data_IF_064615896572
#
_entry.id   IF_064615896572
#
_cell.length_a   1.000
_cell.length_b   1.000
_cell.length_c   1.000
_cell.angle_alpha   90.00
_cell.angle_beta   90.00
_cell.angle_gamma   90.00
#
_symmetry.space_group_name_H-M   'P 1'
#
loop_
_entity.id
_entity.type
_entity.pdbx_description
1 polymer ?
#
# COMPACT_ATOMS: atom_id res chain seq x y z
N UNK A 1 27.52 18.37 -44.38
CA UNK A 1 27.23 17.45 -42.79
C UNK A 1 26.50 18.32 -42.26
N UNK A 2 24.92 17.74 -42.15
CA UNK A 2 24.21 18.09 -40.66
C UNK A 2 24.40 17.74 -39.19
N UNK A 3 24.80 18.54 -38.56
CA UNK A 3 24.78 18.11 -36.99
C UNK A 3 23.52 17.24 -36.80
N UNK A 4 23.65 16.33 -36.23
CA UNK A 4 22.40 15.81 -35.76
C UNK A 4 22.03 16.21 -33.87
N UNK A 5 21.09 17.51 -34.08
CA UNK A 5 20.60 17.72 -32.89
C UNK A 5 20.11 16.29 -31.74
N UNK A 6 20.77 16.36 -31.08
CA UNK A 6 20.77 15.61 -29.85
C UNK A 6 19.62 16.63 -28.99
N UNK A 7 18.02 15.62 -29.52
CA UNK A 7 17.05 15.76 -28.70
C UNK A 7 17.50 15.65 -27.23
N UNK A 8 17.11 16.94 -26.17
CA UNK A 8 17.02 16.71 -25.06
C UNK A 8 15.83 15.89 -24.53
N UNK A 9 15.81 14.38 -23.80
CA UNK A 9 14.79 14.05 -23.10
C UNK A 9 14.04 15.09 -22.60
N UNK A 10 12.58 15.29 -23.54
CA UNK A 10 11.26 15.51 -22.57
C UNK A 10 11.37 15.92 -21.21
N UNK A 11 11.28 16.96 -20.17
CA UNK A 11 11.48 17.00 -18.88
C UNK A 11 10.40 15.92 -18.57
N UNK A 12 10.24 15.38 -17.45
CA UNK A 12 9.17 14.18 -17.04
C UNK A 12 8.13 14.53 -15.95
N UNK A 13 7.00 14.37 -17.14
CA UNK A 13 5.80 15.24 -17.07
C UNK A 13 5.24 14.58 -15.92
N UNK A 14 4.20 15.29 -15.03
CA UNK A 14 3.31 14.65 -13.96
C UNK A 14 2.82 13.27 -13.48
N UNK A 15 2.74 12.89 -14.84
CA UNK A 15 2.15 11.40 -15.26
C UNK A 15 3.27 10.54 -15.45
N UNK A 16 4.52 10.51 -15.64
CA UNK A 16 5.48 9.58 -16.01
C UNK A 16 5.70 8.34 -15.37
N UNK A 17 5.38 8.70 -13.94
CA UNK A 17 6.11 7.75 -12.69
C UNK A 17 4.15 6.49 -13.12
N UNK A 18 3.32 7.63 -13.19
CA UNK A 18 2.03 6.10 -13.11
C UNK A 18 2.15 5.26 -14.31
N UNK A 19 2.75 6.23 -15.67
CA UNK A 19 2.54 5.52 -16.69
C UNK A 19 3.97 4.17 -16.76
N UNK A 20 5.24 4.61 -15.70
CA UNK A 20 5.97 3.43 -15.24
C UNK A 20 5.52 2.24 -14.83
N UNK A 21 4.75 2.84 -13.86
CA UNK A 21 3.87 2.14 -13.00
C UNK A 21 2.97 0.79 -13.47
N UNK A 22 2.39 0.94 -14.76
CA UNK A 22 1.70 0.00 -15.66
C UNK A 22 2.54 -0.63 -16.77
N UNK A 23 3.84 0.16 -17.09
CA UNK A 23 4.63 -0.39 -18.36
C UNK A 23 5.15 -1.35 -17.82
N UNK A 24 5.96 -1.39 -16.64
CA UNK A 24 7.06 -2.11 -16.15
C UNK A 24 7.02 -3.61 -15.99
N UNK A 25 5.33 -3.63 -15.24
CA UNK A 25 5.06 -5.13 -14.82
C UNK A 25 4.47 -5.72 -16.03
N UNK A 26 4.26 -5.11 -17.31
CA UNK A 26 4.20 -5.88 -18.71
C UNK A 26 4.93 -6.19 -19.24
N UNK A 27 6.28 -5.75 -18.64
CA UNK A 27 7.66 -5.67 -19.48
C UNK A 27 8.61 -7.22 -19.07
N UNK A 28 7.98 -7.03 -17.39
CA UNK A 28 9.26 -8.06 -16.82
C UNK A 28 7.85 -9.15 -15.62
N UNK A 29 7.12 -9.74 -16.85
CA UNK A 29 6.00 -10.22 -15.75
C UNK A 29 6.92 -11.59 -15.12
N UNK A 30 7.79 -12.25 -14.86
CA UNK A 30 8.47 -13.42 -14.37
C UNK A 30 8.78 -12.68 -12.99
N UNK A 31 9.17 -11.97 -13.13
CA UNK A 31 9.59 -10.55 -11.58
C UNK A 31 7.98 -11.21 -10.11
N UNK A 32 7.07 -10.45 -11.18
CA UNK A 32 5.83 -10.07 -10.64
C UNK A 32 4.69 -11.39 -10.09
N UNK A 33 5.29 -12.47 -11.25
CA UNK A 33 4.19 -13.74 -11.02
C UNK A 33 4.81 -14.41 -9.89
N UNK A 34 6.46 -14.29 -10.01
CA UNK A 34 6.99 -14.81 -8.39
C UNK A 34 6.37 -13.98 -6.98
N UNK A 35 6.23 -13.04 -7.45
CA UNK A 35 5.52 -12.22 -6.17
C UNK A 35 4.09 -12.33 -5.70
N UNK A 36 3.19 -12.62 -7.39
CA UNK A 36 2.06 -12.85 -7.07
C UNK A 36 2.03 -14.48 -6.30
N UNK A 37 2.74 -15.73 -6.58
CA UNK A 37 2.51 -16.81 -6.31
C UNK A 37 3.01 -16.97 -4.26
N UNK A 38 4.19 -16.19 -3.99
CA UNK A 38 4.40 -15.65 -2.77
C UNK A 38 2.87 -15.02 -2.14
N UNK A 39 2.24 -14.31 -2.93
CA UNK A 39 1.03 -13.54 -2.29
C UNK A 39 -0.23 -14.61 -1.91
N UNK A 40 0.10 -15.70 -2.69
CA UNK A 40 -1.23 -16.40 -2.95
C UNK A 40 -0.81 -17.28 -1.97
N UNK A 41 0.44 -18.25 -1.24
CA UNK A 41 0.72 -18.96 -0.65
C UNK A 41 0.71 -17.91 1.09
N UNK A 42 1.01 -16.65 1.25
CA UNK A 42 0.84 -15.86 2.53
C UNK A 42 -1.10 -15.39 2.74
N UNK A 43 -1.47 -15.59 1.51
CA UNK A 43 -3.17 -15.22 1.72
C UNK A 43 -3.93 -16.67 2.60
N UNK A 44 -3.17 -17.91 1.70
CA UNK A 44 -3.95 -19.34 1.55
C UNK A 44 -3.47 -19.40 3.47
N UNK A 45 -2.44 -19.00 3.65
CA UNK A 45 -1.77 -19.22 5.02
C UNK A 45 -3.17 -18.30 6.08
N UNK A 46 -2.94 -17.14 6.15
CA UNK A 46 -4.06 -16.48 6.41
C UNK A 46 -5.43 -16.88 6.72
N UNK A 47 -5.97 -17.09 5.54
CA UNK A 47 -7.28 -17.92 5.79
C UNK A 47 -7.26 -19.08 6.11
N UNK A 48 -6.72 -19.95 5.67
CA UNK A 48 -6.46 -21.40 6.66
C UNK A 48 -6.31 -20.94 8.04
N UNK A 49 -5.27 -20.28 8.41
CA UNK A 49 -5.53 -19.67 10.23
C UNK A 49 -6.99 -19.25 10.71
N UNK A 50 -7.53 -18.37 10.24
CA UNK A 50 -9.13 -18.00 10.39
C UNK A 50 -10.10 -19.55 10.30
N UNK A 51 -9.71 -19.99 9.67
CA UNK A 51 -10.61 -21.38 9.34
C UNK A 51 -10.70 -22.17 10.42
N UNK A 52 -9.05 -22.67 11.07
CA UNK A 52 -8.87 -23.33 11.69
C UNK A 52 -8.61 -23.11 13.18
N UNK A 53 -8.86 -21.89 13.44
CA UNK A 53 -8.48 -21.36 14.70
C UNK A 53 -9.63 -20.43 15.05
N UNK A 54 -10.12 -19.48 14.46
CA UNK A 54 -11.36 -18.23 14.90
C UNK A 54 -12.18 -18.57 14.48
N UNK A 55 -12.79 -19.98 13.02
CA UNK A 55 -14.13 -20.30 13.19
C UNK A 55 -14.44 -21.02 14.19
N UNK A 56 -13.67 -22.05 14.83
CA UNK A 56 -14.20 -22.94 15.55
C UNK A 56 -14.55 -22.02 16.96
N UNK A 57 -13.70 -21.71 17.22
CA UNK A 57 -14.00 -20.64 18.28
C UNK A 57 -14.92 -19.97 18.46
N UNK A 58 -15.21 -18.87 17.39
CA UNK A 58 -16.42 -18.25 17.59
C UNK A 58 -17.76 -18.86 17.58
N UNK A 59 -18.02 -20.01 16.70
CA UNK A 59 -18.68 -21.20 17.00
C UNK A 59 -19.01 -21.76 18.43
N UNK A 60 -17.88 -21.78 18.87
CA UNK A 60 -18.04 -22.79 20.56
C UNK A 60 -18.71 -21.75 21.36
N UNK A 61 -17.95 -20.30 21.32
CA UNK A 61 -18.52 -18.71 22.13
C UNK A 61 -20.02 -19.17 21.50
N UNK A 62 -20.60 -19.06 20.38
CA UNK A 62 -22.07 -18.72 19.88
C UNK A 62 -23.16 -20.25 20.17
N UNK A 63 -22.34 -21.21 20.86
CA UNK A 63 -23.12 -22.17 21.03
C UNK A 63 -23.55 -22.69 22.29
N UNK A 64 -22.93 -21.80 23.40
CA UNK A 64 -22.87 -22.21 24.73
C UNK A 64 -24.06 -21.40 24.86
N UNK A 65 -25.05 -22.09 26.07
CA UNK A 65 -26.26 -21.41 26.66
C UNK A 65 -26.12 -20.03 27.21
N UNK A 66 -27.12 -19.44 27.35
CA UNK A 66 -26.96 -17.90 28.25
C UNK A 66 -26.29 -17.80 29.62
N UNK A 67 -26.40 -19.34 30.47
CA UNK A 67 -26.00 -19.72 31.83
C UNK A 67 -24.54 -19.89 31.23
N UNK A 68 -23.95 -20.33 30.81
CA UNK A 68 -22.40 -20.83 30.53
C UNK A 68 -21.68 -19.84 29.68
N UNK A 69 -21.46 -18.40 29.95
CA UNK A 69 -20.70 -17.82 29.60
C UNK A 69 -19.56 -17.90 30.05
N UNK A 70 -18.49 -18.67 29.68
CA UNK A 70 -17.00 -18.80 30.05
C UNK A 70 -16.57 -17.79 29.46
N UNK A 71 -15.84 -16.79 30.94
CA UNK A 71 -15.07 -15.89 30.10
C UNK A 71 -13.69 -16.11 29.84
N UNK A 72 -13.32 -17.23 30.27
CA UNK A 72 -12.03 -18.28 29.57
C UNK A 72 -12.02 -18.36 27.92
N UNK A 73 -13.67 -18.41 27.33
CA UNK A 73 -13.66 -18.54 26.03
C UNK A 73 -13.85 -17.40 25.08
N UNK A 74 -14.02 -16.61 26.13
CA UNK A 74 -14.18 -15.38 25.17
C UNK A 74 -12.93 -14.67 25.26
N UNK A 75 -11.63 -15.04 26.18
CA UNK A 75 -10.69 -14.17 26.35
C UNK A 75 -9.99 -15.19 25.43
N UNK A 76 -9.83 -16.45 25.23
CA UNK A 76 -9.48 -17.05 23.76
C UNK A 76 -10.04 -16.72 22.87
N UNK A 77 -10.93 -16.08 22.46
CA UNK A 77 -11.65 -15.62 21.03
C UNK A 77 -10.81 -14.13 20.97
N UNK A 78 -10.87 -13.84 22.26
CA UNK A 78 -10.01 -11.93 21.62
C UNK A 78 -8.91 -12.38 21.96
N UNK A 79 -7.79 -13.52 21.97
CA UNK A 79 -6.81 -13.43 21.99
C UNK A 79 -6.43 -14.48 20.57
N UNK A 80 -7.33 -15.28 19.75
CA UNK A 80 -6.98 -15.82 18.65
C UNK A 80 -7.67 -14.22 17.84
N UNK A 81 -8.75 -13.50 17.66
CA UNK A 81 -8.85 -12.69 16.54
C UNK A 81 -7.27 -11.65 16.78
N UNK A 82 -6.86 -11.32 18.12
CA UNK A 82 -5.87 -11.00 18.00
C UNK A 82 -4.26 -11.10 17.45
N UNK A 83 -3.99 -12.58 17.86
CA UNK A 83 -3.23 -13.10 16.82
C UNK A 83 -3.53 -13.04 15.20
N UNK A 84 -5.23 -13.12 15.02
CA UNK A 84 -5.18 -13.28 13.91
C UNK A 84 -4.92 -11.52 13.05
N UNK A 85 -5.39 -10.75 13.99
CA UNK A 85 -4.66 -9.13 13.14
C UNK A 85 -3.34 -8.88 13.48
N UNK A 86 -2.77 -9.56 14.11
CA UNK A 86 -1.38 -9.76 14.09
C UNK A 86 -0.77 -10.32 13.10
N UNK A 87 -0.64 -11.60 12.49
CA UNK A 87 -0.99 -12.57 10.79
C UNK A 87 -1.30 -11.64 9.57
N UNK A 88 -2.53 -11.11 9.97
CA UNK A 88 -3.03 -10.06 8.36
C UNK A 88 -2.63 -8.98 8.37
N UNK A 89 -1.67 -8.34 9.15
CA UNK A 89 -1.07 -7.06 9.32
C UNK A 89 0.41 -7.45 8.91
N UNK A 90 1.03 -8.51 9.42
CA UNK A 90 2.29 -9.36 8.98
C UNK A 90 2.44 -9.77 7.31
N UNK A 91 1.66 -10.15 7.01
CA UNK A 91 1.18 -10.57 5.74
C UNK A 91 1.06 -9.84 4.78
N UNK A 92 0.19 -8.81 5.63
CA UNK A 92 -0.18 -7.50 4.33
C UNK A 92 1.54 -6.35 4.03
N UNK A 93 2.15 -6.33 5.24
CA UNK A 93 3.41 -6.07 5.29
C UNK A 93 4.39 -6.68 4.22
N UNK A 94 4.52 -8.09 4.64
CA UNK A 94 5.01 -8.83 3.92
C UNK A 94 4.72 -8.53 2.30
N UNK A 95 3.87 -8.72 1.40
CA UNK A 95 3.18 -8.42 0.34
C UNK A 95 3.71 -6.84 0.11
N UNK A 96 3.61 -5.92 0.56
CA UNK A 96 3.85 -4.65 0.18
C UNK A 96 5.15 -4.57 0.15
N UNK A 97 6.67 -4.77 0.61
CA UNK A 97 8.02 -5.49 0.77
C UNK A 97 8.17 -5.90 -0.40
N UNK A 98 7.35 -6.89 -0.30
CA UNK A 98 8.26 -7.95 -1.77
C UNK A 98 7.38 -7.54 -2.91
N UNK A 99 6.34 -6.52 -3.32
CA UNK A 99 6.03 -5.80 -4.25
C UNK A 99 7.02 -4.68 -4.46
N UNK A 100 7.33 -3.79 -3.45
CA UNK A 100 8.26 -3.00 -3.64
C UNK A 100 9.93 -3.64 -4.03
N UNK A 101 10.30 -4.66 -3.35
CA UNK A 101 11.73 -5.30 -3.70
C UNK A 101 11.30 -5.62 -4.91
N UNK A 102 10.44 -6.08 -6.02
CA UNK A 102 10.20 -6.31 -7.48
C UNK A 102 10.21 -5.20 -8.20
N UNK A 103 9.49 -4.30 -7.97
CA UNK A 103 9.48 -3.06 -8.55
C UNK A 103 10.42 -2.47 -8.47
N UNK A 104 11.84 -2.50 -7.13
CA UNK A 104 12.77 -1.53 -7.01
C UNK A 104 14.28 -2.14 -8.88
N UNK A 105 13.65 -3.79 -8.50
CA UNK A 105 14.36 -4.55 -9.32
C UNK A 105 14.55 -4.50 -10.72
N UNK A 106 12.50 -4.02 -10.85
CA UNK A 106 12.33 -3.94 -12.45
C UNK A 106 13.11 -2.35 -12.50
N UNK A 107 13.02 -1.11 -11.93
CA UNK A 107 13.43 0.13 -12.20
C UNK A 107 14.85 0.02 -12.38
N UNK A 108 15.79 -0.25 -11.74
CA UNK A 108 17.28 -0.51 -11.41
C UNK A 108 17.87 -0.94 -12.68
N UNK A 109 16.97 -1.56 -13.48
CA UNK A 109 17.57 -2.40 -14.78
C UNK A 109 17.98 -3.37 -14.57
N UNK A 110 18.24 -4.31 -13.62
CA UNK A 110 18.82 -5.50 -13.28
C UNK A 110 18.31 -6.19 -13.58
N UNK A 111 19.08 -6.23 -14.52
CA UNK A 111 18.83 -7.75 -15.86
C UNK A 111 19.66 -8.92 -15.69
N UNK A 112 19.94 -9.58 -15.11
CA UNK A 112 20.85 -10.52 -14.52
C UNK A 112 21.08 -11.29 -13.51
N UNK A 113 20.68 -10.53 -12.38
CA UNK A 113 19.86 -11.82 -11.49
C UNK A 113 18.71 -12.49 -11.36
N UNK A 114 19.03 -13.55 -11.82
CA UNK A 114 17.90 -14.54 -11.70
C UNK A 114 17.32 -14.27 -10.23
N UNK A 115 16.76 -13.39 -9.86
CA UNK A 115 16.03 -13.30 -8.35
C UNK A 115 14.82 -14.49 -7.98
N UNK A 116 16.16 -15.66 -7.59
CA UNK A 116 15.36 -16.79 -7.17
C UNK A 116 14.26 -16.54 -5.98
N UNK A 117 13.71 -17.17 -5.31
CA UNK A 117 12.70 -16.76 -4.33
C UNK A 117 13.28 -16.81 -3.07
N UNK A 118 14.53 -17.56 -3.08
CA UNK A 118 15.13 -17.23 -1.57
C UNK A 118 16.21 -15.96 -1.81
N UNK A 119 16.56 -15.23 -2.92
CA UNK A 119 16.92 -14.25 -2.75
C UNK A 119 16.01 -13.22 -2.13
N UNK A 120 14.96 -13.01 -2.65
CA UNK A 120 13.85 -12.17 -2.76
C UNK A 120 13.30 -12.24 -1.41
N UNK A 121 13.03 -13.50 -0.66
CA UNK A 121 12.74 -13.83 0.95
C UNK A 121 14.09 -12.87 1.87
N UNK A 122 15.30 -13.01 1.12
CA UNK A 122 15.86 -13.27 1.89
C UNK A 122 16.31 -11.14 2.04
N UNK A 123 15.99 -10.74 1.26
CA UNK A 123 16.08 -9.40 0.72
C UNK A 123 14.54 -8.87 1.88
N UNK A 124 13.29 -9.56 1.60
CA UNK A 124 11.89 -9.19 2.21
C UNK A 124 12.29 -9.46 3.79
N UNK A 125 12.96 -10.51 4.36
CA UNK A 125 13.51 -10.46 5.76
C UNK A 125 14.18 -8.92 5.64
N UNK A 126 15.13 -8.75 5.47
CA UNK A 126 15.84 -7.85 6.09
C UNK A 126 15.39 -6.36 5.44
N UNK A 127 14.39 -6.39 4.93
CA UNK A 127 13.72 -4.97 4.78
C UNK A 127 12.61 -4.93 5.69
N UNK A 128 12.26 -5.86 5.95
CA UNK A 128 10.76 -6.18 6.77
C UNK A 128 11.33 -6.10 8.31
N UNK A 129 12.28 -6.03 8.70
CA UNK A 129 12.85 -5.57 10.49
C UNK A 129 13.47 -4.05 10.65
N UNK A 130 13.92 -3.56 9.12
CA UNK A 130 14.13 -2.28 9.14
C UNK A 130 12.88 -1.24 9.14
N UNK A 131 11.95 -1.75 8.88
CA UNK A 131 10.97 -0.68 7.91
C UNK A 131 9.23 -1.53 8.55
N UNK A 132 9.52 -2.59 9.40
CA UNK A 132 8.15 -2.84 10.06
C UNK A 132 7.64 -1.85 11.67
N UNK A 133 8.66 -1.35 11.91
CA UNK A 133 7.86 -0.40 13.39
C UNK A 133 7.64 0.89 12.72
N UNK A 134 8.45 1.51 11.41
CA UNK A 134 7.96 2.84 10.88
C UNK A 134 6.84 2.65 9.79
N UNK A 135 6.23 1.60 9.07
CA UNK A 135 5.01 1.20 8.32
C UNK A 135 3.68 0.66 9.30
N UNK A 136 4.14 0.19 10.45
CA UNK A 136 3.04 -0.08 12.03
C UNK A 136 2.63 0.75 11.99
N UNK A 137 3.86 1.73 12.71
CA UNK A 137 3.65 3.20 12.94
C UNK A 137 2.60 4.17 12.41
N UNK A 138 3.09 4.00 10.82
CA UNK A 138 2.66 4.92 9.85
C UNK A 138 0.97 4.10 9.56
N UNK A 139 0.79 2.85 9.39
CA UNK A 139 -0.74 2.46 9.30
C UNK A 139 -1.73 2.44 10.26
N UNK A 140 -1.00 2.01 11.69
CA UNK A 140 -1.62 2.95 13.08
C UNK A 140 -2.29 4.09 13.39
N UNK A 141 -1.19 5.19 12.64
CA UNK A 141 -1.48 6.57 12.09
C UNK A 141 -2.70 7.05 11.15
N UNK A 142 -2.73 6.35 9.85
CA UNK A 142 -3.47 6.13 9.18
C UNK A 142 -5.15 5.63 9.69
N UNK A 143 -4.87 4.67 10.23
CA UNK A 143 -6.24 3.73 10.94
C UNK A 143 -6.69 5.10 11.79
N UNK A 144 -6.07 5.45 12.73
CA UNK A 144 -6.68 6.65 13.79
C UNK A 144 -6.93 7.94 12.96
N UNK A 145 -6.19 8.04 11.83
CA UNK A 145 -6.79 9.61 11.38
C UNK A 145 -8.09 9.30 10.54
N UNK A 146 -8.15 8.14 9.60
CA UNK A 146 -9.30 7.73 9.18
C UNK A 146 -10.32 7.57 9.82
N UNK A 147 -10.31 6.76 11.15
CA UNK A 147 -11.43 6.85 11.89
C UNK A 147 -12.33 8.01 12.73
N UNK A 148 -11.07 9.18 12.96
CA UNK A 148 -11.17 10.35 13.23
C UNK A 148 -12.04 11.14 12.09
N UNK A 149 -11.48 11.24 10.45
CA UNK A 149 -12.36 11.33 9.53
C UNK A 149 -13.95 11.33 9.79
N UNK A 150 -13.56 9.80 9.43
CA UNK A 150 -15.23 9.12 9.60
C UNK A 150 -16.13 9.84 10.90
N UNK A 151 -16.26 9.89 11.83
CA UNK A 151 -16.87 10.51 13.11
C UNK A 151 -17.20 11.93 12.97
N UNK A 152 -15.98 12.67 12.16
CA UNK A 152 -15.90 13.66 11.97
C UNK A 152 -17.12 14.11 10.45
N UNK A 153 -16.69 13.30 9.94
CA UNK A 153 -18.25 13.33 8.77
C UNK A 153 -19.11 13.10 8.66
N UNK A 154 -19.20 11.64 9.70
CA UNK A 154 -20.84 10.96 9.61
C UNK A 154 -21.33 11.17 10.97
N UNK A 155 -20.42 11.42 11.65
CA UNK A 155 -21.27 12.01 13.71
C UNK A 155 -21.70 13.27 14.01
N UNK A 156 -20.25 13.89 13.92
CA UNK A 156 -20.32 15.56 14.19
C UNK A 156 -21.33 16.16 13.47
N UNK A 157 -21.75 16.12 12.19
CA UNK A 157 -22.72 17.11 11.22
C UNK A 157 -24.12 17.22 11.75
N UNK A 158 -24.43 15.95 11.87
CA UNK A 158 -26.12 15.76 12.22
C UNK A 158 -26.12 16.13 13.92
N UNK A 159 -24.96 15.77 15.03
CA UNK A 159 -24.44 15.90 16.27
C UNK A 159 -25.12 17.31 16.56
N UNK A 160 -23.88 18.43 15.57
CA UNK A 160 -23.63 19.59 15.76
C UNK A 160 -25.06 20.52 15.36
N UNK A 161 -25.42 20.27 14.25
CA UNK A 161 -26.93 20.62 13.88
C UNK A 161 -27.79 20.23 14.78
N UNK A 162 -27.98 19.18 15.61
CA UNK A 162 -29.08 19.11 16.12
C UNK A 162 -29.03 19.74 17.91
N UNK A 163 -27.59 19.63 18.10
CA UNK A 163 -27.31 20.23 19.76
C UNK A 163 -27.39 21.47 19.69
N UNK A 164 -26.70 22.85 18.69
CA UNK A 164 -26.31 24.09 18.56
C UNK A 164 -26.69 24.53 17.00
N UNK A 165 -27.25 23.97 15.92
CA UNK A 165 -27.65 24.64 15.23
C UNK A 165 -26.60 25.90 14.46
N UNK A 166 -25.26 25.27 14.97
CA UNK A 166 -24.13 26.29 14.38
C UNK A 166 -23.22 25.66 13.49
N UNK A 167 -23.69 26.64 12.18
CA UNK A 167 -22.66 26.80 10.94
C UNK A 167 -21.42 26.62 11.11
N UNK A 168 -20.79 27.54 12.25
CA UNK A 168 -19.14 27.61 12.70
C UNK A 168 -18.47 26.28 12.92
N UNK A 169 -19.39 25.44 14.11
CA UNK A 169 -18.62 24.47 14.18
C UNK A 169 -18.96 23.64 13.18
N UNK A 170 -20.10 23.39 12.38
CA UNK A 170 -19.91 22.29 11.33
C UNK A 170 -18.32 22.81 10.19
N UNK A 171 -18.36 24.16 9.90
CA UNK A 171 -17.39 24.30 9.07
C UNK A 171 -16.22 24.02 9.49
N UNK A 172 -15.73 24.65 11.41
CA UNK A 172 -14.34 23.95 11.91
C UNK A 172 -14.31 22.41 11.86
N UNK A 173 -15.16 21.70 11.97
CA UNK A 173 -15.24 20.15 11.69
C UNK A 173 -14.77 19.85 10.66
N UNK A 174 -15.34 20.19 9.24
CA UNK A 174 -15.37 20.07 8.28
C UNK A 174 -13.43 20.16 7.55
N UNK A 175 -13.06 21.14 8.10
CA UNK A 175 -11.66 21.98 8.09
C UNK A 175 -10.67 21.13 8.60
N UNK A 176 -11.19 20.77 9.75
CA UNK A 176 -10.00 19.61 10.47
C UNK A 176 -10.83 18.07 9.85
N UNK A 177 -11.78 17.93 9.34
CA UNK A 177 -11.80 15.99 8.37
C UNK A 177 -10.85 16.57 7.39
N UNK A 178 -10.75 17.65 6.77
CA UNK A 178 -9.77 17.93 5.38
C UNK A 178 -8.47 17.93 5.79
N UNK A 179 -8.25 18.51 7.00
CA UNK A 179 -6.80 18.21 7.11
C UNK A 179 -6.26 17.21 7.34
N UNK A 180 -7.12 16.38 8.28
CA UNK A 180 -6.19 14.72 8.32
C UNK A 180 -6.60 13.95 7.53
N UNK A 181 -7.25 14.03 6.75
CA UNK A 181 -7.51 13.58 5.08
C UNK A 181 -6.39 13.84 4.16
N UNK A 182 -6.13 15.04 4.47
CA UNK A 182 -4.46 15.59 3.64
C UNK A 182 -3.46 15.02 4.31
N UNK A 183 -3.16 14.91 5.56
CA UNK A 183 -2.40 14.04 6.34
C UNK A 183 -2.16 12.77 6.11
N UNK A 184 -3.32 11.91 6.23
CA UNK A 184 -3.52 10.65 5.57
C UNK A 184 -2.68 9.97 4.27
N UNK A 185 -3.01 11.15 3.33
CA UNK A 185 -2.13 11.19 2.10
C UNK A 185 -0.96 10.92 1.89
N UNK A 186 -0.85 12.10 3.04
CA UNK A 186 0.45 12.44 2.46
C UNK A 186 1.29 11.10 4.00
N UNK A 187 0.77 10.55 4.94
CA UNK A 187 1.55 9.69 5.40
C UNK A 187 1.26 8.43 4.83
N UNK A 188 -0.17 7.82 3.90
CA UNK A 188 0.27 6.86 3.02
C UNK A 188 1.35 6.61 1.92
N UNK A 189 1.32 8.08 1.09
CA UNK A 189 2.74 7.96 0.31
C UNK A 189 4.02 7.97 0.81
N UNK A 190 4.37 8.30 2.33
CA UNK A 190 5.59 8.52 2.48
C UNK A 190 5.68 6.92 2.88
N UNK A 191 4.79 6.12 3.54
CA UNK A 191 4.94 5.11 3.93
C UNK A 191 5.40 4.35 3.04
N UNK A 192 4.93 4.45 1.75
CA UNK A 192 5.25 3.82 0.61
C UNK A 192 6.62 3.82 -0.15
N UNK A 193 7.13 5.55 -0.23
CA UNK A 193 7.83 5.68 -0.57
C UNK A 193 9.36 5.08 0.55
N UNK A 194 8.89 5.10 1.88
CA UNK A 194 9.90 4.27 2.60
C UNK A 194 10.04 2.94 2.59
N UNK A 195 9.34 2.18 2.38
CA UNK A 195 9.27 0.91 2.01
C UNK A 195 10.24 0.57 0.54
N UNK A 196 9.88 1.71 -0.54
CA UNK A 196 10.59 1.34 -1.89
C UNK A 196 12.13 1.77 -1.53
N UNK A 197 12.71 3.23 -0.29
CA UNK A 197 13.68 3.56 -0.07
C UNK A 197 14.27 2.42 0.61
N UNK A 198 13.99 1.44 1.43
CA UNK A 198 14.32 0.85 2.27
C UNK A 198 14.66 -0.54 1.17
N UNK A 199 13.82 -0.95 0.12
CA UNK A 199 13.92 -2.04 -0.80
C UNK A 199 15.44 -1.51 -1.27
N UNK A 200 15.51 0.04 -1.84
CA UNK A 200 16.44 0.27 -2.84
C UNK A 200 18.00 0.66 -1.96
N UNK A 201 18.03 1.09 -1.30
CA UNK A 201 19.25 1.59 0.20
C UNK A 201 19.08 0.14 0.86
N UNK A 202 19.43 -0.82 1.11
CA UNK A 202 19.88 -1.77 1.89
C UNK A 202 21.75 -1.26 2.95
N UNK A 203 22.06 -0.46 2.43
CA UNK A 203 23.42 -0.09 3.61
C UNK A 203 23.20 1.21 4.51
N UNK A 204 21.85 1.56 4.77
CA UNK A 204 21.72 2.50 5.55
C UNK A 204 20.30 2.49 6.20
N UNK A 205 20.66 2.25 7.91
CA UNK A 205 20.13 1.67 8.68
C UNK A 205 19.19 3.14 9.06
N UNK A 206 18.31 3.40 9.27
CA UNK A 206 17.32 4.36 10.32
C UNK A 206 16.60 5.85 8.99
N UNK A 207 17.83 5.83 8.32
CA UNK A 207 17.21 6.77 7.32
C UNK A 207 16.37 7.12 6.69
N UNK A 208 15.57 5.39 5.94
CA UNK A 208 14.53 5.53 4.90
C UNK A 208 13.13 6.11 5.14
N UNK A 209 12.80 6.37 5.85
CA UNK A 209 11.70 7.22 6.53
C UNK A 209 11.81 8.80 6.51
N UNK A 210 13.31 9.12 6.81
CA UNK A 210 13.64 10.97 6.61
C UNK A 210 13.91 11.30 5.58
N UNK A 211 14.83 10.07 5.03
CA UNK A 211 14.80 10.50 2.72
C UNK A 211 13.29 10.72 2.34
N UNK A 212 12.37 9.75 2.56
CA UNK A 212 11.28 9.46 1.73
C UNK A 212 10.62 10.86 2.28
N UNK A 213 10.20 11.01 3.00
CA UNK A 213 9.57 12.45 3.83
C UNK A 213 10.79 13.82 3.17
N UNK A 214 12.31 14.25 2.93
CA UNK A 214 12.60 14.71 2.25
C UNK A 214 12.09 14.71 0.59
N UNK A 215 12.26 13.58 0.10
CA UNK A 215 11.36 13.77 -1.15
C UNK A 215 10.29 13.83 -1.59
N UNK A 216 9.40 13.58 -0.70
CA UNK A 216 7.91 13.91 -0.95
C UNK A 216 8.03 15.15 -0.14
N UNK A 217 8.95 16.58 -0.07
CA UNK A 217 8.44 17.55 0.90
C UNK A 217 9.56 18.35 -0.54
N UNK A 218 9.79 17.89 -1.10
CA UNK A 218 10.47 18.91 -2.68
C UNK A 218 10.00 19.60 -3.24
N UNK A 219 10.19 20.73 -4.31
CA UNK A 219 9.22 20.94 -4.68
C UNK A 219 8.46 20.24 -5.91
N UNK A 220 7.18 20.37 -5.84
CA UNK A 220 6.07 19.62 -6.65
C UNK A 220 5.84 18.22 -5.41
N UNK A 221 6.54 18.09 -4.82
CA UNK A 221 6.76 16.58 -4.17
C UNK A 221 4.92 16.69 -3.69
N UNK A 222 4.03 17.11 -2.90
CA UNK A 222 2.87 17.24 -2.46
C UNK A 222 2.08 17.02 -3.09
N UNK A 223 1.55 17.69 -4.69
CA UNK A 223 0.99 17.35 -5.60
C UNK A 223 1.04 16.34 -6.28
N UNK A 224 2.39 15.38 -6.75
CA UNK A 224 3.12 13.72 -7.13
C UNK A 224 2.30 13.38 -5.79
N UNK A 225 2.50 13.74 -4.58
CA UNK A 225 1.66 12.46 -3.82
C UNK A 225 -0.04 12.69 -3.88
N UNK A 226 -0.79 13.63 -4.16
CA UNK A 226 -1.73 13.16 -3.79
C UNK A 226 -1.96 12.29 -5.46
N UNK A 227 -1.46 13.21 -6.51
CA UNK A 227 -1.83 12.63 -7.70
C UNK A 227 -1.72 10.68 -7.68
N UNK A 228 -1.07 10.11 -6.98
CA UNK A 228 -0.19 9.18 -6.43
C UNK A 228 -1.34 8.67 -5.56
N UNK A 229 -1.90 8.87 -5.02
CA UNK A 229 -2.76 8.25 -3.89
C UNK A 229 -4.35 8.58 -4.44
N UNK A 230 -4.04 9.73 -5.13
CA UNK A 230 -5.62 9.58 -5.87
C UNK A 230 -5.73 8.39 -7.14
N UNK A 231 -4.83 8.25 -7.83
CA UNK A 231 -4.86 7.44 -8.29
C UNK A 231 -4.73 5.81 -8.29
N UNK A 232 -4.20 5.73 -6.65
CA UNK A 232 -4.12 4.55 -6.21
C UNK A 232 -5.85 4.08 -5.58
N UNK A 233 -6.21 5.18 -5.05
CA UNK A 233 -7.47 4.97 -4.39
C UNK A 233 -8.55 5.10 -5.93
N UNK A 234 -8.51 5.74 -6.41
CA UNK A 234 -9.35 5.12 -7.78
C UNK A 234 -9.46 3.93 -8.72
N UNK A 235 -8.27 3.84 -8.52
CA UNK A 235 -7.93 1.99 -8.89
C UNK A 235 -8.34 1.26 -7.78
N UNK A 236 -8.28 1.41 -6.62
CA UNK A 236 -9.07 -0.06 -5.64
C UNK A 236 -10.90 0.72 -5.71
N UNK A 237 -11.03 1.70 -5.81
CA UNK A 237 -12.48 1.79 -6.03
C UNK A 237 -13.15 1.06 -7.45
N UNK A 238 -12.22 1.06 -8.34
CA UNK A 238 -12.73 0.66 -9.56
C UNK A 238 -12.61 -0.74 -10.28
N UNK A 239 -12.08 -1.51 -9.02
CA UNK A 239 -11.46 -3.05 -9.08
C UNK A 239 -12.51 -3.63 -8.56
N UNK A 240 -13.62 -3.39 -7.88
CA UNK A 240 -14.67 -3.75 -7.23
C UNK A 240 -15.94 -3.98 -8.60
N UNK A 241 -16.12 -2.78 -9.07
CA UNK A 241 -17.16 -2.60 -10.01
C UNK A 241 -17.18 -3.72 -11.60
N UNK A 242 -15.62 -3.25 -11.79
CA UNK A 242 -15.05 -4.40 -12.50
C UNK A 242 -15.07 -5.72 -12.44
N UNK A 243 -14.93 -6.48 -11.22
CA UNK A 243 -14.40 -7.36 -10.26
C UNK A 243 -16.24 -7.76 -10.80
N UNK A 244 -17.09 -6.95 -10.36
CA UNK A 244 -19.06 -7.30 -10.21
C UNK A 244 -18.88 -7.46 -12.18
N UNK A 245 -18.47 -6.89 -12.48
CA UNK A 245 -18.81 -6.48 -14.07
C UNK A 245 -18.70 -8.44 -14.65
N UNK A 246 -17.88 -8.45 -14.60
CA UNK A 246 -17.06 -9.90 -15.09
C UNK A 246 -17.86 -10.94 -14.18
N UNK A 247 -17.73 -11.29 -13.11
CA UNK A 247 -18.74 -11.76 -12.23
C UNK A 247 -20.19 -12.09 -12.44
N UNK A 248 -20.72 -10.95 -13.35
CA UNK A 248 -21.93 -10.82 -13.45
C UNK A 248 -22.71 -11.45 -14.89
N UNK A 249 -21.03 -11.91 -16.34
CA UNK A 249 -21.32 -12.41 -17.20
C UNK A 249 -20.91 -13.93 -17.02
N UNK A 250 -20.50 -14.29 -16.12
CA UNK A 250 -20.68 -15.87 -15.36
C UNK A 250 -22.07 -16.55 -15.57
N UNK A 251 -22.17 -17.98 -16.05
CA UNK A 251 -23.65 -18.80 -15.41
C UNK A 251 -23.17 -18.55 -13.95
N UNK A 252 -24.80 -18.35 -13.33
CA UNK A 252 -25.10 -18.80 -11.93
C UNK A 252 -24.70 -20.28 -11.65
N UNK A 253 -23.72 -20.28 -10.29
CA UNK A 253 -23.49 -21.52 -9.25
C UNK A 253 -21.74 -21.33 -8.62
N UNK A 254 -21.39 -22.08 -8.38
CA UNK A 254 -20.10 -22.17 -7.44
C UNK A 254 -19.31 -21.38 -8.02
N UNK A 255 -18.79 -21.72 -9.71
CA UNK A 255 -17.64 -21.34 -10.24
C UNK A 255 -17.89 -20.04 -10.45
N UNK A 256 -19.10 -19.14 -10.21
CA UNK A 256 -19.24 -17.66 -9.81
C UNK A 256 -19.01 -16.99 -8.20
N UNK A 257 -19.18 -17.32 -7.81
CA UNK A 257 -18.35 -17.18 -6.69
C UNK A 257 -16.98 -17.54 -6.35
N UNK A 258 -16.11 -18.80 -6.89
CA UNK A 258 -14.89 -19.09 -6.86
C UNK A 258 -14.36 -17.95 -7.55
N UNK A 259 -14.69 -17.70 -8.93
CA UNK A 259 -14.24 -16.94 -9.63
C UNK A 259 -14.09 -15.67 -9.67
N UNK A 260 -15.36 -14.92 -8.73
CA UNK A 260 -15.49 -13.74 -7.89
C UNK A 260 -14.43 -13.39 -7.00
N UNK A 261 -14.20 -14.24 -6.18
CA UNK A 261 -13.15 -14.10 -5.20
C UNK A 261 -11.54 -14.04 -5.85
N UNK A 262 -11.47 -15.01 -7.16
CA UNK A 262 -10.07 -15.12 -7.49
C UNK A 262 -10.02 -13.74 -8.27
N UNK A 263 -11.01 -13.22 -8.82
CA UNK A 263 -10.89 -12.12 -9.94
C UNK A 263 -10.38 -10.63 -9.12
N UNK A 264 -11.11 -10.98 -7.50
CA UNK A 264 -11.01 -9.36 -6.81
C UNK A 264 -10.15 -9.87 -6.33
N UNK A 265 -8.77 -10.72 -6.18
CA UNK A 265 -7.76 -11.16 -5.21
C UNK A 265 -7.05 -10.61 -6.71
N UNK A 266 -6.74 -11.18 -7.71
CA UNK A 266 -5.86 -10.79 -8.94
C UNK A 266 -5.80 -8.89 -9.13
N UNK A 267 -7.49 -8.79 -8.97
CA UNK A 267 -7.53 -6.73 -9.18
C UNK A 267 -6.69 -6.44 -8.28
N UNK A 268 -6.55 -6.73 -7.00
CA UNK A 268 -6.47 -6.00 -5.60
C UNK A 268 -4.83 -6.05 -5.99
N UNK A 269 -3.98 -7.52 -6.33
CA UNK A 269 -2.91 -7.40 -6.47
C UNK A 269 -2.19 -6.68 -7.59
N UNK A 270 -3.08 -6.27 -8.84
CA UNK A 270 -2.23 -5.67 -9.89
C UNK A 270 -2.45 -4.27 -9.26
N UNK A 271 -3.29 -3.76 -9.01
CA UNK A 271 -3.59 -2.35 -7.90
C UNK A 271 -2.18 -2.20 -7.14
N UNK A 272 -1.68 -2.97 -6.58
CA UNK A 272 -0.90 -3.05 -5.26
C UNK A 272 0.64 -2.88 -6.25
N UNK A 273 0.69 -3.73 -7.01
CA UNK A 273 1.44 -4.04 -8.10
C UNK A 273 2.41 -2.63 -8.79
N UNK A 274 0.69 -2.11 -9.83
CA UNK A 274 1.12 -0.70 -10.01
C UNK A 274 1.00 0.26 -8.95
N UNK A 275 0.45 0.33 -8.61
CA UNK A 275 1.01 1.46 -6.83
C UNK A 275 2.62 1.01 -6.90
N UNK A 276 2.69 0.32 -6.10
CA UNK A 276 4.08 0.24 -5.91
C UNK A 276 5.31 0.31 -6.98
N UNK A 277 5.27 0.18 -8.09
CA UNK A 277 5.67 0.39 -9.31
C UNK A 277 6.14 1.78 -9.58
N UNK A 278 4.92 2.43 -9.50
CA UNK A 278 4.54 4.01 -9.58
C UNK A 278 5.44 4.82 -8.55
N UNK A 279 5.36 4.44 -7.59
CA UNK A 279 6.43 4.74 -6.41
C UNK A 279 7.47 4.84 -6.54
N UNK A 280 8.01 3.56 -6.79
CA UNK A 280 9.82 3.12 -7.08
C UNK A 280 9.73 3.77 -8.08
N UNK A 281 9.07 4.06 -9.46
CA UNK A 281 9.49 4.68 -10.75
C UNK A 281 10.23 6.54 -10.13
N UNK A 282 8.79 6.93 -9.08
CA UNK A 282 9.11 8.27 -8.76
C UNK A 282 10.35 8.42 -7.74
N UNK A 283 10.52 7.15 -7.00
CA UNK A 283 12.38 7.17 -6.20
C UNK A 283 13.20 7.35 -6.82
N UNK A 284 13.25 6.60 -8.41
CA UNK A 284 14.47 6.57 -9.47
C UNK A 284 14.22 8.08 -9.87
N UNK A 285 13.46 8.53 -10.87
CA UNK A 285 13.43 10.28 -11.17
C UNK A 285 13.78 11.19 -9.64
N UNK A 286 13.63 10.51 -8.52
CA UNK A 286 13.97 11.47 -7.73
C UNK A 286 15.25 11.77 -7.11
N UNK A 287 15.90 10.68 -7.06
CA UNK A 287 17.14 10.38 -7.26
C UNK A 287 18.45 10.60 -8.23
N UNK A 288 17.80 10.39 -9.38
CA UNK A 288 18.77 11.18 -10.64
C UNK A 288 18.96 12.62 -10.64
N UNK A 289 17.49 13.48 -10.17
CA UNK A 289 18.24 15.09 -9.80
C UNK A 289 18.79 15.07 -8.98
N UNK A 290 18.53 14.33 -7.65
CA UNK A 290 19.44 15.10 -6.39
C UNK A 290 20.84 14.33 -6.89
N UNK A 291 21.27 13.82 -7.87
CA UNK A 291 23.02 13.82 -8.32
C UNK A 291 23.10 14.64 -9.32
N UNK A 292 22.01 14.51 -9.87
CA UNK A 292 22.67 15.72 -10.91
C UNK A 292 22.57 17.22 -10.86
N UNK A 293 21.73 17.49 -9.26
CA UNK A 293 22.24 18.81 -8.50
C UNK A 293 23.86 18.86 -7.69
N UNK A 294 24.22 17.51 -7.18
CA UNK A 294 25.26 17.01 -6.84
C UNK A 294 26.22 17.48 -7.62
N UNK A 295 26.40 17.14 -8.88
CA UNK A 295 27.53 17.34 -9.99
C UNK A 295 27.51 18.48 -10.17
N UNK A 296 26.05 19.56 -10.56
CA UNK A 296 26.37 20.62 -10.15
C UNK A 296 26.87 21.97 -9.53
N UNK A 297 27.01 21.27 -8.18
CA UNK A 297 27.61 22.08 -7.01
C UNK A 297 28.58 21.84 -6.92
N UNK A 298 29.13 20.56 -7.74
CA UNK A 298 30.67 19.90 -7.36
C UNK A 298 31.40 20.67 -8.62
N UNK A 299 31.25 21.07 -9.81
CA UNK A 299 31.62 21.93 -10.62
C UNK A 299 32.27 23.17 -10.63
N UNK A 300 30.94 23.75 -9.65
CA UNK A 300 31.42 25.20 -8.74
C UNK A 300 32.78 25.89 -8.01
N UNK A 301 33.15 24.51 -7.29
CA UNK A 301 34.29 24.49 -6.63
C UNK A 301 34.87 24.21 -7.13
#
# INVERSE_FOLDING_TARGET
MAAAATAQPAAPGAFTFLKHGVVLPARRPGLFLRVFALNVVLSAAVHLFGALVVAPLDAAVNAADADEFSMSRLCLLMGAGVAYLFLYMAVWLARKVATACAAVAACSGGERDVVTLGSLLRRVRTTLLRVSATVTLGAVLRAACASACAAAILVAPPLVLYLTGSLRLLLLGALLAALALRLCFHLEAVCAMAVVVAAAEPGRPGGAVARAWRLMRGTGGGERALVYVVATWAMQMAAGPVGDLVVRTLPSGMDRVVVGACLKYVLNFVVDVVSMTSIAAYYFEGRKKDDEEKEKAGHIN
#
